data_IF_928092649015
#
_entry.id   IF_928092649015
#
_cell.length_a   1.000
_cell.length_b   1.000
_cell.length_c   1.000
_cell.angle_alpha   90.00
_cell.angle_beta   90.00
_cell.angle_gamma   90.00
#
_symmetry.space_group_name_H-M   'P 1'
#
loop_
_entity.id
_entity.type
_entity.pdbx_description
1 polymer ?
#
# COMPACT_ATOMS: atom_id res chain seq x y z
N UNK A 1 -4.88 7.21 -2.39
CA UNK A 1 -3.76 7.93 -3.34
C UNK A 1 -4.32 8.69 -3.91
N UNK A 2 -3.73 9.88 -3.93
CA UNK A 2 -5.04 11.07 -4.43
C UNK A 2 -4.30 10.91 -5.99
N UNK A 3 -5.44 11.16 -6.65
CA UNK A 3 -5.50 11.25 -8.34
C UNK A 3 -4.34 11.98 -8.62
N UNK A 4 -3.28 11.39 -9.20
CA UNK A 4 -2.23 12.07 -10.34
C UNK A 4 -2.65 13.05 -11.47
N UNK A 5 -3.11 14.65 -11.28
CA UNK A 5 -3.63 15.46 -12.53
C UNK A 5 -2.00 16.11 -12.98
N UNK A 6 -1.89 15.49 -14.35
CA UNK A 6 -0.63 16.33 -14.88
C UNK A 6 -0.84 18.08 -14.23
N UNK A 7 -2.00 18.41 -15.05
CA UNK A 7 -2.40 20.26 -15.43
C UNK A 7 -2.16 20.88 -13.64
N UNK A 8 -2.62 20.05 -12.59
CA UNK A 8 -2.73 20.55 -11.23
C UNK A 8 -1.31 19.97 -10.77
N UNK A 9 -0.46 18.92 -11.07
CA UNK A 9 1.12 18.73 -10.59
C UNK A 9 1.66 19.67 -10.85
N UNK A 10 2.07 20.02 -12.31
CA UNK A 10 2.96 20.97 -13.01
C UNK A 10 2.68 21.90 -12.58
N UNK A 11 1.27 22.82 -12.29
CA UNK A 11 1.35 24.42 -11.83
C UNK A 11 1.63 24.05 -10.01
N UNK A 12 1.63 22.95 -9.29
CA UNK A 12 2.66 23.34 -7.76
C UNK A 12 4.15 23.99 -8.40
N UNK A 13 4.41 24.47 -7.20
CA UNK A 13 6.17 25.25 -7.06
C UNK A 13 6.56 23.33 -6.38
N UNK A 14 8.31 23.89 -7.00
CA UNK A 14 8.89 22.60 -6.48
C UNK A 14 8.48 22.21 -5.14
N UNK A 15 8.50 23.11 -4.06
CA UNK A 15 8.42 22.64 -2.72
C UNK A 15 7.15 21.61 -2.43
N UNK A 16 5.85 22.49 -3.12
CA UNK A 16 4.86 21.49 -3.04
C UNK A 16 4.80 20.33 -3.74
N UNK A 17 5.51 20.03 -4.76
CA UNK A 17 5.66 18.62 -5.49
C UNK A 17 6.20 17.47 -4.39
N UNK A 18 7.39 18.14 -3.91
CA UNK A 18 8.10 17.43 -2.93
C UNK A 18 7.27 16.86 -1.98
N UNK A 19 6.68 17.56 -1.37
CA UNK A 19 5.41 17.81 -0.23
C UNK A 19 4.17 16.62 -0.68
N UNK A 20 3.38 16.77 -1.90
CA UNK A 20 2.68 15.86 -2.10
C UNK A 20 3.40 14.78 -2.37
N UNK A 21 4.60 14.42 -3.49
CA UNK A 21 5.21 13.22 -3.31
C UNK A 21 5.57 12.38 -1.49
N UNK A 22 5.98 13.00 -0.65
CA UNK A 22 6.31 12.67 -0.04
C UNK A 22 4.70 11.94 1.10
N UNK A 23 3.54 13.00 0.57
CA UNK A 23 2.31 12.59 0.83
C UNK A 23 1.70 11.31 0.68
N UNK A 24 2.02 11.27 -0.97
CA UNK A 24 2.02 9.81 -1.49
C UNK A 24 2.71 8.53 -1.61
N UNK A 25 3.89 8.79 -0.85
CA UNK A 25 4.92 7.69 -0.05
C UNK A 25 4.51 7.38 1.00
N UNK A 26 3.92 8.26 1.77
CA UNK A 26 3.35 7.89 3.17
C UNK A 26 2.24 7.06 2.85
N UNK A 27 1.12 7.48 2.35
CA UNK A 27 -0.11 6.58 2.39
C UNK A 27 0.12 5.15 1.28
N UNK A 28 1.43 5.16 0.34
CA UNK A 28 1.47 3.55 -0.22
C UNK A 28 2.19 2.68 1.29
N UNK A 29 3.02 3.52 1.83
CA UNK A 29 3.54 2.78 3.23
C UNK A 29 2.60 2.42 3.65
N UNK A 30 1.56 3.08 3.87
CA UNK A 30 0.53 2.53 4.93
C UNK A 30 -0.14 1.24 4.56
N UNK A 31 -0.60 1.83 3.00
CA UNK A 31 -1.38 0.46 2.53
C UNK A 31 -0.25 -0.65 2.36
N UNK A 32 1.04 -0.48 2.04
CA UNK A 32 1.50 -1.61 2.17
C UNK A 32 2.03 -2.82 3.80
N UNK A 33 1.67 -1.90 5.02
CA UNK A 33 1.64 -2.40 5.67
C UNK A 33 0.45 -3.24 6.14
N UNK A 34 -0.40 -3.21 5.81
CA UNK A 34 -2.06 -3.42 5.98
C UNK A 34 -2.30 -4.32 4.45
N UNK A 35 -1.31 -4.53 4.13
CA UNK A 35 -1.29 -5.71 2.87
C UNK A 35 -1.72 -7.06 2.90
N UNK A 36 -0.54 -7.19 4.06
CA UNK A 36 0.30 -8.64 4.23
C UNK A 36 -0.87 -8.88 5.88
N UNK A 37 -1.71 -9.88 6.12
CA UNK A 37 -2.04 -9.73 7.35
C UNK A 37 -1.04 -11.07 7.93
N UNK A 38 -1.16 -10.61 9.58
CA UNK A 38 0.16 -11.42 10.39
C UNK A 38 -0.28 -12.67 10.26
N UNK A 39 0.74 -13.56 9.99
CA UNK A 39 0.28 -15.27 10.15
C UNK A 39 -0.01 -15.89 8.85
N UNK A 40 -0.14 -14.67 7.74
CA UNK A 40 -0.56 -15.58 6.61
C UNK A 40 -0.11 -16.79 5.89
N UNK A 41 1.13 -16.60 5.79
CA UNK A 41 2.30 -17.09 5.33
C UNK A 41 2.70 -18.75 5.87
N UNK A 42 2.58 -18.46 7.62
CA UNK A 42 2.57 -20.29 8.17
C UNK A 42 0.75 -20.84 7.91
N UNK A 43 0.13 -20.24 8.10
CA UNK A 43 -1.26 -20.62 8.00
C UNK A 43 -1.58 -21.01 6.47
N UNK A 44 -1.14 -20.23 5.43
CA UNK A 44 -1.33 -20.88 3.80
C UNK A 44 -0.26 -21.78 3.46
N UNK A 45 0.63 -22.19 4.35
CA UNK A 45 1.30 -23.24 3.73
C UNK A 45 0.72 -24.46 4.82
N UNK A 46 0.17 -24.49 6.16
CA UNK A 46 -0.67 -25.33 6.67
C UNK A 46 -1.99 -25.84 5.59
N UNK A 47 -2.76 -24.81 5.24
CA UNK A 47 -4.17 -24.82 4.21
C UNK A 47 -3.80 -25.85 2.65
N UNK A 48 -2.69 -25.32 2.86
CA UNK A 48 -1.78 -25.56 1.51
C UNK A 48 -1.60 -27.48 0.87
N UNK A 49 -1.02 -27.71 1.84
CA UNK A 49 -0.70 -29.40 2.57
C UNK A 49 -1.69 -30.05 2.50
N UNK A 50 -2.29 -29.66 3.58
CA UNK A 50 -3.89 -30.17 3.46
C UNK A 50 -4.69 -30.34 2.65
N UNK A 51 -4.53 -29.61 1.50
CA UNK A 51 -5.74 -29.68 0.10
C UNK A 51 -4.75 -30.41 -0.69
N UNK A 52 -3.65 -30.42 -0.91
CA UNK A 52 -2.81 -30.81 -1.93
C UNK A 52 -2.71 -32.30 -1.15
N UNK A 53 -2.91 -32.54 -0.52
CA UNK A 53 -3.03 -34.39 -0.13
C UNK A 53 -4.24 -34.48 0.09
N UNK A 54 -5.39 -33.89 0.11
CA UNK A 54 -6.60 -33.96 0.36
C UNK A 54 -6.86 -34.10 -1.85
N UNK A 55 -6.39 -33.29 -2.59
CA UNK A 55 -6.44 -34.10 -3.87
C UNK A 55 -5.91 -34.29 -4.16
N UNK A 56 -4.46 -35.16 -3.99
CA UNK A 56 -3.55 -36.09 -4.25
C UNK A 56 -4.53 -37.74 -4.25
N UNK A 57 -4.59 -37.98 -2.92
CA UNK A 57 -5.66 -38.57 -2.45
C UNK A 57 -7.04 -39.40 -3.43
N UNK A 58 -7.76 -38.22 -4.12
CA UNK A 58 -8.81 -38.35 -4.85
C UNK A 58 -8.59 -38.39 -6.63
N UNK A 59 -7.66 -37.52 -6.94
CA UNK A 59 -6.94 -38.13 -8.12
C UNK A 59 -6.08 -39.09 -8.42
N UNK A 60 -5.51 -39.66 -7.63
CA UNK A 60 -4.21 -40.76 -7.52
C UNK A 60 -3.26 -40.24 -8.58
N UNK A 61 -2.74 -39.07 -8.73
CA UNK A 61 -1.89 -38.36 -9.05
C UNK A 61 -0.75 -37.54 -8.36
N UNK A 62 0.27 -38.34 -7.92
CA UNK A 62 1.18 -37.81 -6.77
C UNK A 62 2.40 -36.99 -7.26
N UNK A 63 2.66 -36.02 -6.65
CA UNK A 63 3.91 -35.03 -7.03
C UNK A 63 3.89 -33.95 -8.48
N UNK A 64 2.70 -33.47 -9.35
CA UNK A 64 2.59 -32.15 -9.57
C UNK A 64 2.37 -31.24 -8.54
N UNK A 65 3.37 -30.62 -8.29
CA UNK A 65 3.57 -29.80 -7.29
C UNK A 65 3.14 -28.21 -7.52
N UNK A 66 2.11 -27.72 -7.05
CA UNK A 66 1.39 -26.72 -7.51
C UNK A 66 2.51 -25.20 -7.43
N UNK A 67 3.13 -24.86 -8.51
CA UNK A 67 4.50 -24.43 -9.14
C UNK A 67 3.57 -22.70 -9.20
N UNK A 68 2.61 -22.32 -9.58
CA UNK A 68 1.96 -20.95 -9.86
C UNK A 68 0.68 -20.59 -9.57
N UNK A 69 0.39 -19.70 -9.29
CA UNK A 69 -0.92 -18.72 -8.98
C UNK A 69 -2.17 -19.54 -9.46
N UNK A 70 -1.92 -19.38 -10.88
CA UNK A 70 -3.01 -19.85 -12.06
C UNK A 70 -3.41 -22.00 -11.37
N UNK A 71 -2.43 -22.25 -11.17
CA UNK A 71 -2.65 -23.97 -10.68
C UNK A 71 -2.94 -23.81 -9.28
N UNK A 72 -3.09 -22.63 -8.68
CA UNK A 72 -3.63 -22.46 -7.31
C UNK A 72 -5.09 -22.07 -7.11
N UNK A 73 -4.93 -21.28 -8.08
CA UNK A 73 -6.70 -21.07 -8.44
C UNK A 73 -7.27 -22.19 -8.92
N UNK A 74 -7.01 -22.96 -9.66
CA UNK A 74 -7.18 -24.21 -10.23
C UNK A 74 -7.91 -25.12 -9.02
N UNK A 75 -6.18 -25.36 -7.90
CA UNK A 75 -7.04 -26.17 -7.31
C UNK A 75 -7.93 -25.57 -6.09
N UNK A 76 -8.03 -24.40 -6.46
CA UNK A 76 -9.25 -23.95 -5.57
C UNK A 76 -10.57 -24.11 -5.85
N UNK A 77 -10.48 -23.44 -6.95
CA UNK A 77 -11.94 -24.43 -7.80
C UNK A 77 -12.57 -25.27 -7.94
N UNK A 78 -11.49 -26.45 -8.01
CA UNK A 78 -11.52 -27.60 -7.38
C UNK A 78 -12.04 -27.99 -6.10
N UNK A 79 -11.38 -27.28 -5.42
CA UNK A 79 -11.59 -27.25 -3.62
C UNK A 79 -13.22 -26.79 -3.45
N UNK A 80 -13.50 -26.00 -3.89
CA UNK A 80 -15.11 -24.95 -4.25
C UNK A 80 -15.96 -25.60 -4.67
N UNK A 81 -15.52 -26.55 -5.59
CA UNK A 81 -16.54 -27.85 -6.35
C UNK A 81 -16.98 -28.74 -5.49
N UNK A 82 -15.16 -29.12 -5.17
CA UNK A 82 -15.77 -30.63 -3.92
C UNK A 82 -16.41 -30.42 -2.75
N UNK A 83 -17.02 -29.25 -2.39
CA UNK A 83 -17.71 -28.94 -0.89
C UNK A 83 -16.42 -28.70 -0.02
N UNK A 84 -14.74 -28.52 -0.17
CA UNK A 84 -13.83 -28.14 0.50
C UNK A 84 -12.81 -26.66 0.52
N UNK A 85 -13.99 -25.79 0.99
CA UNK A 85 -13.18 -24.80 0.25
C UNK A 85 -12.30 -24.35 1.23
N UNK A 86 -10.78 -23.55 0.61
CA UNK A 86 -9.71 -23.12 1.79
C UNK A 86 -9.88 -21.81 1.95
N UNK A 87 -10.05 -21.14 2.57
CA UNK A 87 -10.47 -19.96 3.28
C UNK A 87 -9.18 -19.10 3.10
N UNK A 88 -8.16 -19.62 3.50
CA UNK A 88 -6.33 -19.43 3.48
C UNK A 88 -5.84 -19.33 2.62
N UNK A 89 -6.70 -19.86 1.50
CA UNK A 89 -5.69 -20.15 -0.10
C UNK A 89 -7.33 -18.72 -0.80
N UNK A 90 -8.00 -18.24 -0.36
CA UNK A 90 -8.66 -17.29 -0.98
C UNK A 90 -8.27 -15.94 -0.39
N UNK A 91 -7.55 -16.16 0.81
CA UNK A 91 -6.92 -14.82 1.71
C UNK A 91 -5.48 -14.35 1.40
N UNK A 92 -4.72 -16.01 0.62
CA UNK A 92 -4.08 -15.36 0.01
C UNK A 92 -3.93 -15.03 -1.68
N UNK A 93 -4.72 -15.35 -2.47
CA UNK A 93 -5.45 -15.07 -3.82
C UNK A 93 -5.41 -13.62 -3.49
N UNK A 94 -6.43 -13.49 -2.69
CA UNK A 94 -6.71 -11.86 -2.42
C UNK A 94 -5.50 -10.77 -2.69
N UNK A 95 -4.77 -11.28 -0.91
CA UNK A 95 -3.19 -10.70 -0.89
C UNK A 95 -2.05 -10.43 -2.08
N UNK A 96 -2.11 -11.37 -3.29
CA UNK A 96 -1.61 -11.28 -4.78
C UNK A 96 -2.26 -10.53 -5.12
N UNK A 97 -3.44 -10.21 -5.73
CA UNK A 97 -4.08 -9.11 -5.79
C UNK A 97 -4.01 -7.80 -5.17
N UNK A 98 -4.10 -7.67 -4.42
CA UNK A 98 -3.47 -6.64 -3.71
C UNK A 98 -2.15 -5.87 -4.28
N UNK A 99 -1.05 -6.88 -3.92
CA UNK A 99 0.02 -6.22 -4.52
C UNK A 99 -0.03 -6.07 -6.30
N UNK A 100 -0.61 -6.68 -6.84
CA UNK A 100 -0.90 -6.33 -8.09
C UNK A 100 -1.69 -5.21 -8.53
N UNK A 101 -2.57 -4.60 -7.11
CA UNK A 101 -3.21 -2.98 -7.44
C UNK A 101 -2.13 -2.11 -6.78
N UNK A 102 -1.14 -2.50 -5.84
CA UNK A 102 -0.16 -1.74 -5.03
C UNK A 102 0.93 -1.52 -6.35
N UNK A 103 1.67 -2.49 -7.05
CA UNK A 103 1.80 -2.03 -8.62
C UNK A 103 1.72 -1.05 -9.17
N UNK A 104 0.45 -0.77 -9.64
CA UNK A 104 0.19 0.04 -10.56
C UNK A 104 -0.53 1.04 -9.88
N UNK A 105 -0.94 1.43 -8.46
CA UNK A 105 -0.72 2.42 -7.93
C UNK A 105 0.37 3.30 -7.66
N UNK A 106 1.74 2.08 -7.30
CA UNK A 106 2.86 2.91 -7.21
C UNK A 106 3.40 3.55 -9.07
N UNK A 107 3.02 2.92 -9.61
CA UNK A 107 3.12 2.93 -11.51
C UNK A 107 3.06 4.52 -11.47
N UNK A 108 1.32 5.17 -11.40
CA UNK A 108 0.57 6.29 -11.60
C UNK A 108 0.82 6.52 -10.81
N UNK A 109 0.46 6.33 -9.30
CA UNK A 109 0.49 8.15 -8.43
C UNK A 109 2.06 8.08 -7.43
N UNK A 110 3.04 7.13 -7.93
CA UNK A 110 4.46 7.83 -7.97
C UNK A 110 5.32 8.08 -8.74
N UNK A 111 5.39 6.83 -9.40
CA UNK A 111 6.99 6.77 -10.55
C UNK A 111 6.00 7.83 -11.42
N UNK A 112 4.99 8.23 -12.16
CA UNK A 112 4.75 8.83 -13.31
C UNK A 112 4.74 10.20 -13.01
N UNK A 113 4.50 10.60 -11.64
CA UNK A 113 5.29 12.08 -10.81
C UNK A 113 6.27 12.22 -11.20
N UNK A 114 7.37 11.39 -10.35
CA UNK A 114 8.45 11.50 -10.26
C UNK A 114 9.38 11.71 -11.62
N UNK A 115 8.57 10.97 -12.75
CA UNK A 115 9.43 11.66 -14.33
C UNK A 115 8.51 12.77 -14.99
N UNK A 116 7.34 12.92 -14.76
CA UNK A 116 6.96 13.98 -15.36
C UNK A 116 6.99 15.42 -14.91
N UNK A 117 7.42 15.69 -13.16
CA UNK A 117 7.32 16.79 -12.33
C UNK A 117 9.00 16.92 -11.98
N UNK A 118 9.56 16.63 -12.59
CA UNK A 118 11.09 17.13 -12.39
C UNK A 118 12.03 16.67 -13.53
N UNK A 119 13.02 17.66 -14.12
CA UNK A 119 13.21 18.16 -15.14
C UNK A 119 14.48 16.69 -15.38
N UNK A 120 14.40 15.83 -16.55
CA UNK A 120 15.33 15.41 -17.57
C UNK A 120 16.59 15.04 -17.20
N UNK A 121 17.12 17.05 -16.89
CA UNK A 121 18.65 17.25 -16.85
C UNK A 121 19.42 16.68 -15.55
N UNK A 122 18.51 16.06 -14.23
CA UNK A 122 18.48 15.50 -13.60
C UNK A 122 20.17 15.11 -13.09
N UNK A 123 20.58 15.23 -12.09
CA UNK A 123 22.18 14.82 -12.12
C UNK A 123 22.36 13.03 -12.63
N UNK A 124 24.07 12.63 -12.59
CA UNK A 124 24.30 11.38 -12.83
C UNK A 124 23.38 10.28 -12.05
N UNK A 125 23.09 10.80 -10.64
CA UNK A 125 22.64 10.25 -9.34
C UNK A 125 21.39 9.64 -9.76
N UNK A 126 20.51 10.68 -9.75
CA UNK A 126 18.93 10.10 -10.09
C UNK A 126 18.90 9.49 -11.69
N UNK A 127 19.48 9.17 -12.34
CA UNK A 127 19.43 8.44 -13.77
C UNK A 127 20.20 6.94 -13.08
N UNK A 128 20.86 7.09 -12.33
CA UNK A 128 21.35 5.82 -11.43
C UNK A 128 20.05 5.31 -10.59
N UNK A 129 19.16 6.20 -9.88
CA UNK A 129 17.93 5.76 -8.86
C UNK A 129 17.26 5.59 -9.95
N UNK A 130 16.74 5.93 -10.92
CA UNK A 130 15.84 5.84 -12.17
C UNK A 130 15.64 4.16 -12.73
N UNK A 131 16.94 4.12 -12.95
CA UNK A 131 17.96 2.76 -13.74
C UNK A 131 17.10 1.88 -12.87
N UNK A 132 17.60 1.55 -11.30
CA UNK A 132 17.28 1.04 -10.55
C UNK A 132 15.84 0.62 -9.91
N UNK A 133 15.08 1.83 -9.92
CA UNK A 133 13.62 1.61 -9.43
C UNK A 133 12.61 1.37 -11.04
N UNK A 134 13.51 1.22 -12.22
CA UNK A 134 12.51 0.40 -13.36
C UNK A 134 12.94 -0.95 -13.46
N UNK A 135 14.13 -1.35 -13.04
CA UNK A 135 14.69 -2.91 -12.59
C UNK A 135 13.72 -3.74 -11.53
N UNK A 136 13.45 -2.84 -10.45
CA UNK A 136 12.71 -3.35 -9.23
C UNK A 136 11.27 -3.23 -9.57
N UNK A 137 10.85 -2.34 -10.25
CA UNK A 137 9.55 -2.22 -10.85
C UNK A 137 9.19 -3.65 -12.02
N UNK A 138 10.05 -3.71 -12.55
CA UNK A 138 10.04 -4.88 -13.45
C UNK A 138 10.40 -6.02 -12.98
N UNK A 139 11.07 -6.45 -11.89
CA UNK A 139 11.07 -7.48 -10.71
C UNK A 139 9.95 -8.07 -10.29
N UNK A 140 8.98 -7.17 -9.60
CA UNK A 140 7.89 -6.90 -8.94
C UNK A 140 6.81 -7.38 -10.13
N UNK A 141 6.95 -6.62 -11.24
CA UNK A 141 5.77 -7.56 -12.42
C UNK A 141 6.32 -8.73 -12.53
N UNK A 142 7.48 -9.22 -12.78
CA UNK A 142 7.66 -10.30 -12.94
C UNK A 142 7.41 -11.41 -11.79
N UNK A 143 7.40 -11.51 -10.32
CA UNK A 143 7.06 -11.86 -9.46
C UNK A 143 5.41 -11.77 -9.19
N UNK A 144 4.66 -11.05 -9.88
CA UNK A 144 3.66 -11.07 -9.83
C UNK A 144 2.57 -11.73 -11.15
N UNK A 145 3.64 -11.92 -12.13
CA UNK A 145 3.56 -13.11 -13.86
C UNK A 145 3.78 -14.63 -13.82
N UNK A 146 5.10 -14.91 -12.85
CA UNK A 146 6.14 -16.03 -13.01
C UNK A 146 5.20 -16.70 -11.11
N UNK A 147 4.82 -17.86 -11.85
CA UNK A 147 5.12 -18.86 -10.46
C UNK A 147 6.57 -18.84 -10.28
N UNK A 148 6.40 -19.62 -8.74
CA UNK A 148 7.89 -20.07 -8.14
C UNK A 148 8.35 -21.44 -8.86
N UNK A 149 9.27 -20.64 -9.93
CA UNK A 149 10.06 -22.22 -10.26
C UNK A 149 10.89 -23.06 -9.52
N UNK A 150 10.56 -24.06 -9.03
CA UNK A 150 11.89 -24.99 -8.68
C UNK A 150 12.76 -25.23 -9.78
N UNK A 151 13.82 -24.66 -9.49
CA UNK A 151 14.93 -25.47 -9.96
C UNK A 151 14.92 -26.74 -9.65
N UNK A 152 14.68 -27.48 -10.52
CA UNK A 152 15.31 -28.92 -10.72
C UNK A 152 16.63 -29.27 -11.05
N UNK A 153 17.62 -29.70 -9.95
CA UNK A 153 18.88 -29.66 -10.21
C UNK A 153 18.73 -31.17 -10.19
N UNK A 154 19.15 -31.73 -11.40
CA UNK A 154 19.66 -33.14 -11.49
C UNK A 154 20.78 -32.74 -11.59
N UNK A 155 21.70 -33.39 -10.89
CA UNK A 155 22.98 -34.02 -10.56
C UNK A 155 24.18 -32.95 -11.28
N UNK A 156 24.83 -32.27 -10.27
CA UNK A 156 26.39 -32.52 -10.43
C UNK A 156 27.12 -32.11 -9.42
N UNK A 157 27.86 -32.62 -8.66
CA UNK A 157 28.46 -32.42 -7.20
C UNK A 157 29.90 -31.42 -7.45
N UNK A 158 29.82 -30.93 -7.20
CA UNK A 158 31.03 -29.97 -6.52
C UNK A 158 31.14 -29.08 -5.31
N UNK A 159 32.07 -29.20 -4.15
CA UNK A 159 31.79 -28.67 -2.94
C UNK A 159 32.57 -27.67 -3.19
N UNK A 160 31.68 -26.35 -2.90
CA UNK A 160 32.48 -25.19 -3.07
C UNK A 160 31.57 -23.81 -2.35
N UNK A 161 31.02 -23.31 -1.40
CA UNK A 161 30.09 -22.82 -0.64
C UNK A 161 29.03 -22.10 -1.31
N UNK A 162 28.06 -22.09 -1.61
CA UNK A 162 26.88 -21.47 -1.43
C UNK A 162 26.02 -20.81 -0.24
N UNK A 163 25.89 -19.73 -0.79
CA UNK A 163 25.19 -18.94 0.19
C UNK A 163 23.95 -19.65 -0.30
N UNK A 164 23.11 -19.97 0.28
CA UNK A 164 21.63 -20.76 0.92
C UNK A 164 20.25 -19.46 -0.14
N UNK A 165 20.10 -19.86 -1.00
CA UNK A 165 18.88 -19.11 -2.13
C UNK A 165 17.58 -20.41 -1.47
N UNK A 166 17.38 -20.08 -0.08
CA UNK A 166 15.98 -20.94 0.01
C UNK A 166 15.27 -19.81 0.42
N UNK A 167 14.41 -19.76 -0.92
CA UNK A 167 12.96 -19.35 -1.25
C UNK A 167 12.28 -19.64 -2.63
N UNK A 168 12.05 -21.02 -3.01
CA UNK A 168 11.92 -21.31 -4.22
C UNK A 168 10.67 -22.29 -4.36
N UNK A 169 9.77 -21.32 -3.57
CA UNK A 169 7.82 -21.61 -3.12
C UNK A 169 7.19 -20.55 -2.71
N UNK A 170 5.44 -20.90 -2.58
CA UNK A 170 4.49 -19.70 -2.60
C UNK A 170 4.86 -19.04 -1.86
N UNK A 171 5.86 -19.79 -0.28
CA UNK A 171 6.20 -19.37 0.77
C UNK A 171 6.94 -17.83 0.97
N UNK A 172 8.03 -17.99 -0.11
CA UNK A 172 8.85 -16.81 -0.52
C UNK A 172 8.00 -15.59 -1.22
N UNK A 173 6.91 -16.11 -2.03
CA UNK A 173 6.67 -14.97 -2.90
C UNK A 173 5.92 -13.70 -2.34
N UNK A 174 4.96 -13.99 -0.78
CA UNK A 174 4.52 -12.51 -0.34
C UNK A 174 5.36 -11.71 0.21
N UNK A 175 6.58 -12.90 0.74
CA UNK A 175 7.92 -12.03 1.29
C UNK A 175 8.40 -11.53 0.27
N UNK A 176 8.58 -11.60 -0.59
CA UNK A 176 9.07 -11.36 -1.83
C UNK A 176 8.50 -9.70 -2.71
N UNK A 177 7.81 -9.95 -2.76
CA UNK A 177 6.55 -8.80 -3.09
C UNK A 177 6.48 -7.78 -2.33
N UNK A 178 6.40 -7.97 -0.88
CA UNK A 178 6.67 -7.34 0.11
C UNK A 178 8.04 -6.13 0.13
N UNK A 179 8.99 -7.37 -0.10
CA UNK A 179 10.48 -6.39 0.19
C UNK A 179 10.81 -5.68 -1.07
N UNK A 180 9.66 -6.31 -2.50
CA UNK A 180 10.63 -5.53 -3.53
C UNK A 180 9.75 -3.98 -3.44
N UNK A 181 8.74 -4.27 -3.08
CA UNK A 181 7.48 -2.96 -2.94
C UNK A 181 8.21 -1.93 -2.22
N UNK A 182 8.53 -2.36 -0.82
CA UNK A 182 9.50 -1.78 0.10
C UNK A 182 10.83 -1.09 0.23
N UNK A 183 11.52 -2.00 -1.26
CA UNK A 183 12.98 -1.14 -1.72
C UNK A 183 12.42 -0.45 -2.58
N UNK A 184 11.25 -0.52 -3.45
CA UNK A 184 10.61 0.42 -4.60
C UNK A 184 10.83 1.89 -3.85
N UNK A 185 9.66 1.96 -3.00
CA UNK A 185 9.37 2.79 -1.87
C UNK A 185 10.73 3.81 -1.55
N UNK A 186 11.59 2.95 -0.92
CA UNK A 186 12.76 3.60 -0.43
C UNK A 186 13.94 4.20 -1.83
N UNK A 187 13.24 3.52 -2.85
CA UNK A 187 14.15 4.12 -4.35
C UNK A 187 13.65 5.38 -4.44
N UNK A 188 11.90 5.82 -4.64
CA UNK A 188 11.51 6.83 -4.96
C UNK A 188 11.42 7.98 -3.55
N UNK A 189 11.62 7.50 -2.95
CA UNK A 189 12.15 8.51 -1.59
C UNK A 189 13.61 8.86 -1.69
N UNK A 190 14.56 7.90 -2.06
CA UNK A 190 15.61 8.90 -2.51
C UNK A 190 15.55 9.59 -3.97
N UNK A 191 14.70 9.40 -4.64
CA UNK A 191 14.82 9.93 -5.87
C UNK A 191 14.07 11.45 -5.68
N UNK A 192 13.28 11.52 -4.98
CA UNK A 192 12.81 13.07 -3.93
C UNK A 192 13.93 13.78 -3.19
N UNK A 193 14.51 13.40 -2.13
CA UNK A 193 15.44 14.04 -2.15
C UNK A 193 16.80 14.51 -2.71
N UNK A 194 17.06 13.69 -3.67
CA UNK A 194 17.98 14.20 -5.12
C UNK A 194 17.50 15.43 -5.72
N UNK A 195 16.26 15.40 -6.02
CA UNK A 195 15.69 16.49 -6.59
C UNK A 195 14.85 17.31 -5.24
N UNK A 196 15.27 17.43 -4.23
CA UNK A 196 15.12 18.65 -3.47
C UNK A 196 16.29 19.06 -3.34
N UNK A 197 18.08 18.27 -3.28
CA UNK A 197 18.84 18.74 -2.89
C UNK A 197 19.15 19.86 -4.30
N UNK A 198 19.13 19.32 -5.51
CA UNK A 198 18.86 19.79 -6.56
C UNK A 198 18.18 21.37 -6.66
N UNK A 199 17.26 21.32 -6.33
CA UNK A 199 16.38 22.41 -6.29
C UNK A 199 16.46 23.71 -5.22
N UNK A 200 17.04 23.50 -4.24
CA UNK A 200 17.60 24.19 -2.98
C UNK A 200 18.65 24.35 -3.58
N UNK A 201 19.64 24.19 -4.31
CA UNK A 201 21.00 24.63 -4.55
C UNK A 201 20.75 25.73 -5.78
N UNK A 202 19.90 25.38 -6.88
CA UNK A 202 19.99 26.35 -7.67
C UNK A 202 18.81 27.82 -7.22
N UNK A 203 18.06 27.35 -6.22
CA UNK A 203 17.76 28.78 -5.47
C UNK A 203 18.72 29.49 -4.57
N UNK A 204 19.90 28.54 -4.29
CA UNK A 204 20.86 29.50 -3.49
C UNK A 204 21.64 29.73 -4.58
N UNK A 205 21.87 29.35 -6.19
CA UNK A 205 22.92 29.69 -7.20
C UNK A 205 22.18 31.21 -7.60
N UNK A 206 20.87 30.94 -7.77
CA UNK A 206 19.88 32.28 -8.11
C UNK A 206 19.86 33.52 -7.13
N UNK A 207 20.14 33.38 -5.94
CA UNK A 207 19.91 34.36 -4.85
C UNK A 207 21.34 34.86 -4.54
N UNK A 208 22.11 34.42 -5.23
CA UNK A 208 23.95 35.30 -5.12
C UNK A 208 23.85 36.20 -6.69
N UNK A 209 22.95 36.46 -7.30
CA UNK A 209 23.08 37.65 -8.45
C UNK A 209 22.31 38.67 -7.35
N UNK A 210 23.14 39.26 -6.96
CA UNK A 210 22.89 40.61 -6.38
C UNK A 210 23.18 42.09 -7.24
N UNK A 211 22.19 42.82 -7.95
CA UNK A 211 22.22 43.89 -8.55
C UNK A 211 23.78 44.63 -9.21
N UNK A 212 24.39 44.33 -8.26
CA UNK A 212 25.85 45.31 -8.55
C UNK A 212 26.42 44.61 -9.75
N UNK A 213 26.47 43.66 -9.82
CA UNK A 213 27.32 42.94 -11.54
C UNK A 213 26.93 43.26 -12.30
N UNK A 214 25.75 44.15 -12.68
CA UNK A 214 25.23 44.52 -13.87
C UNK A 214 25.65 45.76 -14.59
N UNK A 215 26.28 46.38 -13.15
CA UNK A 215 27.18 48.12 -13.42
C UNK A 215 28.11 48.43 -14.03
N UNK A 216 29.29 46.93 -14.07
CA UNK A 216 30.58 47.17 -14.58
C UNK A 216 30.82 47.18 -16.14
N UNK A 217 30.01 46.88 -16.51
CA UNK A 217 30.15 46.46 -18.22
C UNK A 217 29.73 48.01 -19.06
N UNK A 218 30.15 49.36 -18.86
CA UNK A 218 29.85 50.30 -19.86
C UNK A 218 31.30 51.33 -19.27
N UNK A 219 32.13 51.34 -20.31
CA UNK A 219 33.02 52.06 -20.48
C UNK A 219 34.38 51.51 -20.90
N UNK A 220 35.13 51.69 -22.29
CA UNK A 220 36.52 51.57 -23.03
C UNK A 220 36.63 52.81 -23.15
N UNK A 221 38.19 53.29 -22.33
CA UNK A 221 39.25 54.23 -23.07
C UNK A 221 40.21 54.21 -22.18
N UNK A 222 41.29 53.60 -22.38
CA UNK A 222 42.21 54.14 -23.08
C UNK A 222 43.19 54.80 -22.43
N UNK A 223 44.90 54.65 -22.45
CA UNK A 223 46.41 55.65 -21.92
C UNK A 223 46.63 55.98 -21.30
N UNK A 224 47.88 55.31 -20.57
CA UNK A 224 48.36 56.11 -19.25
C UNK A 224 49.23 55.36 -18.53
N UNK A 225 50.50 55.13 -19.22
CA UNK A 225 52.11 54.76 -18.86
C UNK A 225 52.62 55.95 -17.35
N UNK A 226 52.87 54.65 -16.34
CA UNK A 226 53.80 54.87 -16.00
C UNK A 226 53.72 54.58 -14.28
N UNK A 227 55.01 53.10 -14.59
CA UNK A 227 56.18 53.16 -14.24
C UNK A 227 56.22 53.07 -12.13
N UNK A 228 57.17 52.21 -12.00
CA UNK A 228 57.74 51.77 -10.53
C UNK A 228 57.44 51.00 -9.51
N UNK A 229 57.42 49.76 -8.62
CA UNK A 229 57.21 49.75 -7.56
C UNK A 229 56.30 48.19 -7.23
N UNK A 230 57.38 47.22 -7.59
CA UNK A 230 57.68 46.13 -6.81
C UNK A 230 56.16 45.31 -5.62
N UNK A 231 56.52 43.69 -5.87
CA UNK A 231 56.11 42.74 -4.64
C UNK A 231 54.44 42.35 -5.03
N UNK A 232 54.18 41.57 -5.76
CA UNK A 232 53.13 40.50 -6.30
C UNK A 232 52.78 39.76 -4.69
N UNK A 233 51.36 39.96 -5.08
CA UNK A 233 50.71 38.75 -3.79
C UNK A 233 51.29 36.95 -4.55
N UNK A 234 50.99 36.34 -3.60
CA UNK A 234 51.66 35.24 -3.50
C UNK A 234 50.09 34.31 -4.07
N UNK A 235 50.24 33.81 -5.08
CA UNK A 235 49.42 32.40 -5.54
C UNK A 235 49.07 31.42 -4.32
N UNK A 236 47.91 31.18 -3.76
CA UNK A 236 47.72 29.87 -2.87
C UNK A 236 47.21 28.90 -3.69
N UNK A 237 48.31 28.18 -4.09
CA UNK A 237 47.57 26.85 -4.95
C UNK A 237 48.24 26.04 -3.79
N UNK A 238 47.24 25.28 -3.16
CA UNK A 238 47.62 24.33 -2.27
C UNK A 238 47.47 23.17 -2.81
N UNK A 239 48.33 22.49 -3.63
CA UNK A 239 48.53 21.35 -3.97
C UNK A 239 48.52 20.37 -2.80
N UNK A 240 47.79 19.82 -2.05
CA UNK A 240 48.49 18.92 -1.18
C UNK A 240 49.65 17.71 -1.31
N UNK A 241 50.59 17.96 -1.84
CA UNK A 241 51.92 16.80 -1.86
C UNK A 241 51.89 16.41 -0.66
N UNK A 242 51.74 14.98 -0.94
CA UNK A 242 52.22 13.50 0.44
C UNK A 242 53.58 14.04 1.12
N UNK A 243 53.67 14.56 1.86
CA UNK A 243 55.20 14.80 2.99
C UNK A 243 55.01 13.10 3.31
N UNK A 244 55.66 12.25 2.54
CA UNK A 244 56.09 11.06 2.00
C UNK A 244 57.65 10.98 1.43
N UNK A 245 58.68 12.43 2.06
CA UNK A 245 60.12 12.20 2.06
C UNK A 245 60.37 11.64 3.35
N UNK A 246 61.03 11.01 3.30
CA UNK A 246 61.88 10.16 4.30
C UNK A 246 63.32 10.68 3.92
N UNK A 247 63.77 11.96 4.18
CA UNK A 247 64.83 12.58 3.75
C UNK A 247 66.42 11.56 4.14
N UNK A 248 66.65 11.09 3.45
CA UNK A 248 68.11 10.13 3.27
C UNK A 248 69.41 10.87 3.83
N UNK A 249 69.33 11.72 4.69
CA UNK A 249 70.18 12.25 5.13
C UNK A 249 71.76 11.60 5.29
N UNK A 250 72.74 11.72 4.63
CA UNK A 250 73.74 10.33 4.78
C UNK A 250 74.53 11.05 6.04
N UNK A 251 74.07 10.59 7.04
CA UNK A 251 74.91 10.42 8.65
C UNK A 251 76.02 9.63 8.22
N UNK A 252 77.04 10.31 8.20
CA UNK A 252 78.38 9.75 8.54
C UNK A 252 79.27 10.11 9.48
N UNK A 253 79.23 9.02 10.41
CA UNK A 253 80.04 9.36 11.98
C UNK A 253 78.72 9.27 12.85
N UNK A 254 79.51 9.36 14.32
CA UNK A 254 78.29 9.33 15.43
C UNK A 254 77.48 10.07 15.50
N UNK A 255 78.37 11.41 15.64
CA UNK A 255 77.58 12.14 15.65
C UNK A 255 76.56 12.90 14.49
N UNK A 256 76.64 12.44 13.69
CA UNK A 256 75.45 12.52 12.51
C UNK A 256 74.81 11.64 12.76
N UNK A 257 74.83 10.29 13.35
CA UNK A 257 73.75 9.62 13.66
C UNK A 257 72.80 10.16 15.23
N UNK A 258 73.23 10.49 15.97
CA UNK A 258 73.01 11.05 17.15
C UNK A 258 72.10 12.02 16.92
N UNK A 259 72.16 13.04 15.92
CA UNK A 259 70.94 14.21 15.16
C UNK A 259 70.02 13.41 14.36
N UNK A 260 70.41 13.02 13.81
CA UNK A 260 69.42 11.73 13.17
C UNK A 260 68.65 10.95 13.88
N UNK A 261 68.49 10.63 14.94
CA UNK A 261 67.51 9.96 16.17
C UNK A 261 66.85 11.05 17.08
N UNK A 262 67.75 11.99 17.13
CA UNK A 262 67.03 13.25 17.72
C UNK A 262 66.11 14.07 16.96
N UNK A 263 66.06 14.66 15.72
CA UNK A 263 65.46 14.86 14.14
C UNK A 263 64.36 14.17 14.47
N UNK A 264 64.27 13.09 14.34
CA UNK A 264 63.48 12.02 14.22
C UNK A 264 62.17 11.82 15.61
N UNK A 265 62.84 11.80 16.91
CA UNK A 265 62.31 12.25 17.91
C UNK A 265 61.06 13.55 17.84
N UNK A 266 61.70 14.23 17.24
CA UNK A 266 61.29 15.66 17.54
C UNK A 266 60.00 15.46 15.90
N UNK A 267 60.13 14.65 15.14
CA UNK A 267 59.31 14.29 14.54
C UNK A 267 57.77 13.48 14.77
N UNK A 268 58.20 12.84 15.28
CA UNK A 268 57.40 11.66 16.10
C UNK A 268 56.72 12.37 17.04
N UNK A 269 57.33 12.88 17.95
CA UNK A 269 56.64 14.08 18.93
C UNK A 269 55.51 14.81 18.82
N UNK A 270 55.99 16.28 17.23
CA UNK A 270 55.17 16.48 16.10
C UNK A 270 53.67 15.70 15.99
N UNK A 271 53.79 14.70 15.01
CA UNK A 271 52.92 13.56 14.46
C UNK A 271 52.26 13.17 15.39
N UNK A 272 52.54 12.93 16.73
CA UNK A 272 51.70 12.63 18.01
C UNK A 272 50.83 13.93 18.69
N UNK A 273 51.20 15.02 18.09
CA UNK A 273 50.82 16.21 18.87
C UNK A 273 49.62 16.57 18.19
N UNK A 274 49.73 16.57 16.30
CA UNK A 274 49.03 17.09 15.39
C UNK A 274 47.89 15.67 15.51
N UNK A 275 48.29 14.26 15.65
CA UNK A 275 47.15 13.00 15.81
C UNK A 275 46.18 13.71 17.10
N UNK A 276 46.43 13.83 18.61
CA UNK A 276 45.85 14.40 19.28
C UNK A 276 44.72 15.94 18.99
N UNK A 277 45.53 16.90 18.62
CA UNK A 277 44.62 17.87 17.95
C UNK A 277 43.81 17.45 16.95
N UNK A 278 43.93 16.80 16.07
CA UNK A 278 43.00 16.11 14.89
C UNK A 278 41.63 15.17 15.53
N UNK A 279 42.27 14.58 16.89
CA UNK A 279 41.27 13.89 17.66
C UNK A 279 40.22 14.41 17.96
N UNK A 280 40.38 15.56 18.34
CA UNK A 280 39.77 16.31 19.36
C UNK A 280 39.20 17.43 18.43
N UNK A 281 39.31 17.81 17.71
CA UNK A 281 38.55 18.62 16.03
C UNK A 281 37.56 17.93 15.57
N UNK A 282 37.95 16.50 15.45
CA UNK A 282 36.97 15.63 14.81
C UNK A 282 35.62 15.60 16.14
N UNK A 283 36.41 15.18 16.81
CA UNK A 283 35.25 15.16 18.43
C UNK A 283 33.82 15.77 18.72
N UNK A 284 35.01 17.43 18.55
CA UNK A 284 33.85 19.18 18.61
C UNK A 284 33.07 18.79 17.25
N UNK A 285 33.39 18.77 16.24
CA UNK A 285 32.52 18.47 14.86
C UNK A 285 31.57 17.34 15.10
N UNK A 286 31.70 16.43 16.05
CA UNK A 286 30.78 15.24 16.11
C UNK A 286 29.68 15.66 16.57
N UNK A 287 30.29 16.38 18.13
CA UNK A 287 29.43 17.18 19.25
C UNK A 287 28.64 17.97 18.55
N UNK A 288 28.78 19.04 17.48
CA UNK A 288 28.36 19.92 17.01
C UNK A 288 27.67 19.48 15.78
N UNK A 289 27.78 18.66 15.64
CA UNK A 289 26.67 17.73 14.53
C UNK A 289 25.30 17.29 15.26
N UNK A 290 25.36 16.60 16.36
CA UNK A 290 24.65 16.04 17.19
C UNK A 290 24.09 17.13 18.08
N UNK A 291 24.27 17.95 18.18
CA UNK A 291 23.64 19.28 19.09
C UNK A 291 22.80 20.14 17.90
N UNK A 292 23.35 20.02 16.67
CA UNK A 292 22.00 20.42 15.59
C UNK A 292 20.95 19.47 15.44
N UNK A 293 21.67 18.53 15.44
CA UNK A 293 20.53 17.39 14.91
C UNK A 293 18.82 17.64 16.26
N UNK A 294 19.89 17.27 17.52
CA UNK A 294 19.06 17.56 18.90
C UNK A 294 17.86 18.48 18.57
N UNK A 295 18.63 20.10 18.12
CA UNK A 295 17.75 21.27 17.87
C UNK A 295 16.59 21.44 16.90
N UNK A 296 17.20 20.26 15.98
CA UNK A 296 16.15 20.15 14.97
C UNK A 296 15.05 18.90 15.12
N UNK A 297 15.08 18.28 15.78
CA UNK A 297 14.30 17.15 16.41
C UNK A 297 13.14 18.05 17.89
N UNK A 298 13.86 19.43 18.33
CA UNK A 298 12.79 19.33 19.36
C UNK A 298 12.12 20.62 18.65
N UNK A 299 12.68 21.52 17.85
CA UNK A 299 11.42 21.91 17.02
C UNK A 299 10.78 21.36 15.75
N UNK A 300 10.90 19.77 15.57
CA UNK A 300 9.69 19.23 14.87
C UNK A 300 9.05 18.90 16.21
N UNK A 301 9.16 18.64 16.61
CA UNK A 301 8.68 18.04 18.05
C UNK A 301 7.28 19.38 18.45
N UNK A 302 8.27 19.94 18.72
CA UNK A 302 7.62 21.79 18.91
C UNK A 302 6.03 21.69 17.67
N UNK A 303 6.33 21.82 16.79
CA UNK A 303 5.79 22.15 14.92
C UNK A 303 4.37 21.18 15.19
N UNK A 304 4.88 19.51 15.29
CA UNK A 304 4.08 18.41 15.35
C UNK A 304 2.75 18.73 16.56
N UNK A 305 3.25 18.98 17.75
CA UNK A 305 2.23 19.88 19.20
C UNK A 305 1.54 20.48 18.64
N UNK A 306 1.62 21.94 17.52
CA UNK A 306 1.14 22.69 17.41
C UNK A 306 0.00 22.00 16.78
N UNK A 307 0.11 21.62 15.30
CA UNK A 307 -0.12 20.46 14.31
C UNK A 307 -1.13 19.77 15.37
N UNK A 308 -0.99 19.21 15.98
CA UNK A 308 -2.19 18.19 16.71
C UNK A 308 -3.03 19.05 17.61
N UNK A 309 -2.58 20.53 18.37
CA UNK A 309 -3.35 21.59 18.92
C UNK A 309 -4.71 21.99 17.68
N UNK A 310 -3.83 22.35 16.66
CA UNK A 310 -4.99 23.05 15.31
C UNK A 310 -5.63 22.32 14.74
N UNK A 311 -5.33 20.96 15.09
CA UNK A 311 -6.66 19.24 14.25
C UNK A 311 -7.46 19.62 14.90
N UNK A 312 -6.87 19.02 16.39
CA UNK A 312 -7.70 18.87 17.69
C UNK A 312 -9.29 20.82 18.14
N UNK A 313 -8.45 21.37 17.66
CA UNK A 313 -8.86 22.59 17.88
C UNK A 313 -10.33 23.14 16.04
N UNK A 314 -9.65 22.78 15.14
CA UNK A 314 -10.35 22.55 13.97
C UNK A 314 -11.56 21.87 14.19
N UNK A 315 -13.07 22.90 14.03
CA UNK A 315 -13.87 22.30 14.23
C UNK A 315 -14.51 21.02 13.27
N UNK A 316 -13.36 20.24 12.37
CA UNK A 316 -13.47 18.98 11.83
C UNK A 316 -14.31 18.11 12.33
N UNK A 317 -13.13 17.59 13.59
CA UNK A 317 -13.60 16.64 14.42
C UNK A 317 -15.09 16.75 15.23
N UNK A 318 -15.36 17.64 15.23
CA UNK A 318 -16.66 17.78 16.25
C UNK A 318 -17.69 17.80 14.81
N UNK A 319 -17.52 18.24 13.65
CA UNK A 319 -18.81 18.61 12.83
C UNK A 319 -18.11 17.25 12.51
N UNK A 320 -17.74 16.17 12.39
CA UNK A 320 -17.57 14.97 11.95
C UNK A 320 -18.71 14.15 12.78
N UNK A 321 -18.40 14.01 13.70
CA UNK A 321 -18.74 13.75 15.21
C UNK A 321 -20.46 13.94 14.81
N UNK A 322 -20.94 14.92 15.02
CA UNK A 322 -21.79 15.83 14.47
C UNK A 322 -22.84 15.08 13.62
N UNK A 323 -22.13 14.56 12.21
CA UNK A 323 -22.52 14.08 10.70
C UNK A 323 -22.97 12.76 11.04
N UNK A 324 -22.02 12.26 12.01
CA UNK A 324 -22.10 10.65 12.17
C UNK A 324 -23.20 9.97 13.24
N UNK A 325 -23.74 11.37 14.02
CA UNK A 325 -24.78 11.44 15.16
C UNK A 325 -26.19 11.48 14.16
N UNK A 326 -26.29 11.84 13.47
CA UNK A 326 -27.19 12.60 12.15
C UNK A 326 -27.37 11.23 11.55
N UNK A 327 -26.28 10.50 10.88
CA UNK A 327 -26.64 9.87 9.72
C UNK A 327 -27.28 8.64 10.63
N UNK A 328 -26.75 8.36 11.73
CA UNK A 328 -26.94 6.96 12.76
C UNK A 328 -28.56 7.45 13.72
N UNK A 329 -29.02 8.63 13.46
CA UNK A 329 -30.36 8.85 13.49
C UNK A 329 -31.36 8.46 12.53
N UNK A 330 -30.74 8.50 11.19
CA UNK A 330 -31.57 8.84 9.97
C UNK A 330 -32.06 7.42 10.22
N UNK A 331 -30.77 6.41 9.77
CA UNK A 331 -30.56 5.19 9.92
C UNK A 331 -31.72 4.28 10.94
N UNK A 332 -31.77 4.91 12.04
CA UNK A 332 -32.99 3.91 13.31
C UNK A 332 -33.85 4.24 12.49
N UNK A 333 -34.62 5.69 12.15
CA UNK A 333 -35.69 5.82 11.49
C UNK A 333 -36.40 5.37 10.73
N UNK A 334 -35.22 4.78 9.14
CA UNK A 334 -35.57 4.05 8.19
C UNK A 334 -35.62 2.51 8.33
N UNK A 335 -35.05 2.26 9.36
CA UNK A 335 -35.13 0.66 10.23
C UNK A 335 -36.69 0.30 10.74
N UNK A 336 -37.27 1.64 11.04
CA UNK A 336 -38.47 1.57 11.93
C UNK A 336 -39.33 1.91 11.05
N UNK A 337 -39.14 2.70 9.90
CA UNK A 337 -40.24 2.35 8.82
C UNK A 337 -40.15 1.35 8.09
N UNK A 338 -39.16 0.38 7.60
CA UNK A 338 -39.33 -0.72 7.17
C UNK A 338 -40.00 -1.61 7.71
N UNK A 339 -39.70 -1.72 9.50
CA UNK A 339 -40.74 -2.65 10.12
C UNK A 339 -41.82 -2.22 9.76
N UNK A 340 -42.45 -1.20 10.13
CA UNK A 340 -44.03 -0.47 10.24
C UNK A 340 -44.27 -1.37 8.27
N UNK A 341 -43.48 -1.00 7.50
CA UNK A 341 -44.06 -1.50 6.03
C UNK A 341 -44.58 -2.81 5.97
N UNK A 342 -42.98 -3.73 5.94
CA UNK A 342 -43.32 -5.12 6.05
C UNK A 342 -44.30 -5.67 7.01
N UNK A 343 -44.65 -5.50 7.92
CA UNK A 343 -45.73 -5.72 9.20
C UNK A 343 -46.62 -5.05 8.23
N UNK A 344 -47.28 -4.05 7.03
CA UNK A 344 -48.66 -4.09 6.29
C UNK A 344 -48.58 -4.90 5.43
N UNK A 345 -47.24 -4.83 4.64
CA UNK A 345 -47.25 -5.79 3.53
C UNK A 345 -47.89 -7.46 4.32
N UNK A 346 -47.59 -7.85 5.30
CA UNK A 346 -47.80 -9.38 5.92
C UNK A 346 -49.56 -9.13 6.46
N UNK A 347 -50.16 -8.14 6.63
CA UNK A 347 -51.92 -8.07 6.88
C UNK A 347 -51.93 -7.85 5.94
N UNK A 348 -51.57 -7.39 4.47
CA UNK A 348 -52.15 -7.19 3.47
C UNK A 348 -51.98 -8.44 2.24
N UNK A 349 -51.29 -9.41 2.91
CA UNK A 349 -50.99 -10.77 2.04
C UNK A 349 -51.80 -11.63 2.83
N UNK A 350 -52.40 -12.13 4.06
CA UNK A 350 -52.90 -12.24 4.92
C UNK A 350 -54.28 -12.44 4.58
N UNK A 351 -54.99 -10.45 4.59
CA UNK A 351 -56.05 -10.43 3.58
C UNK A 351 -56.73 -11.00 2.11
N UNK A 352 -55.57 -10.97 1.44
CA UNK A 352 -55.55 -10.99 0.15
C UNK A 352 -55.72 -13.11 0.17
N UNK A 353 -54.83 -13.60 1.35
CA UNK A 353 -55.36 -15.00 1.26
C UNK A 353 -56.87 -15.15 1.70
N UNK A 354 -57.22 -14.63 2.59
CA UNK A 354 -58.83 -15.03 2.86
C UNK A 354 -59.72 -14.76 1.95
N UNK A 355 -59.32 -13.45 0.82
CA UNK A 355 -60.30 -13.10 -0.15
C UNK A 355 -60.24 -14.20 -0.87
N UNK A 356 -59.07 -15.29 -1.59
CA UNK A 356 -58.96 -15.72 -2.22
C UNK A 356 -59.85 -17.00 -1.98
N UNK A 357 -59.90 -17.75 -0.16
CA UNK A 357 -59.94 -18.76 0.22
C UNK A 357 -61.84 -18.69 0.35
N UNK A 358 -61.98 -17.15 0.12
CA UNK A 358 -63.73 -16.97 -0.11
C UNK A 358 -64.33 -17.52 -1.65
N UNK A 359 -63.51 -17.09 -2.43
CA UNK A 359 -63.31 -16.78 -3.82
C UNK A 359 -63.71 -18.37 -4.33
N UNK A 360 -62.87 -19.12 -3.90
CA UNK A 360 -62.50 -20.04 -3.60
C UNK A 360 -63.69 -21.11 -3.38
N UNK A 361 -64.15 -21.01 -2.33
CA UNK A 361 -65.58 -21.17 -1.76
C UNK A 361 -66.94 -21.07 -2.76
N UNK A 362 -66.50 -20.02 -2.85
CA UNK A 362 -68.21 -19.49 -3.54
C UNK A 362 -67.84 -20.08 -4.71
N UNK A 363 -66.85 -20.24 -5.67
CA UNK A 363 -67.06 -20.99 -6.72
C UNK A 363 -67.11 -22.35 -6.51
N UNK A 364 -66.88 -23.09 -6.03
CA UNK A 364 -67.38 -24.28 -5.34
C UNK A 364 -68.30 -24.61 -5.03
N UNK A 365 -69.39 -23.88 -4.34
CA UNK A 365 -70.94 -23.66 -4.25
C UNK A 365 -71.64 -23.59 -4.98
N UNK A 366 -71.11 -22.13 -5.99
CA UNK A 366 -71.88 -22.58 -7.50
C UNK A 366 -71.64 -23.75 -8.03
N UNK A 367 -70.50 -24.10 -8.33
CA UNK A 367 -70.56 -25.58 -8.93
C UNK A 367 -71.61 -26.26 -8.70
N UNK A 368 -71.43 -26.89 -7.12
CA UNK A 368 -72.49 -27.95 -6.66
C UNK A 368 -73.96 -27.33 -6.93
N UNK A 369 -74.82 -26.31 -7.26
CA UNK A 369 -75.58 -25.24 -7.14
C UNK A 369 -76.39 -26.18 -8.67
N UNK A 370 -74.63 -26.02 -9.71
CA UNK A 370 -75.34 -25.88 -11.08
C UNK A 370 -75.30 -27.90 -11.04
N UNK A 371 -74.77 -28.29 -10.47
CA UNK A 371 -74.31 -29.55 -10.73
C UNK A 371 -75.91 -30.37 -10.07
N UNK A 372 -76.42 -29.85 -8.84
CA UNK A 372 -77.80 -30.03 -8.10
C UNK A 372 -78.70 -30.01 -8.83
N UNK A 373 -78.68 -28.29 -9.92
CA UNK A 373 -79.57 -28.25 -10.75
C UNK A 373 -79.45 -28.75 -12.18
N UNK A 374 -78.83 -29.62 -12.51
CA UNK A 374 -78.84 -30.26 -13.41
C UNK A 374 -79.68 -31.95 -13.19
N UNK A 375 -78.67 -32.24 -12.11
CA UNK A 375 -79.54 -33.18 -11.46
C UNK A 375 -81.29 -33.53 -11.19
N UNK A 376 -81.87 -32.11 -10.53
CA UNK A 376 -83.21 -32.15 -10.63
C UNK A 376 -84.02 -31.99 -11.72
N UNK A 377 -83.68 -31.79 -13.15
CA UNK A 377 -83.85 -31.89 -14.72
C UNK A 377 -84.31 -33.05 -15.27
N UNK A 378 -84.40 -34.19 -14.39
CA UNK A 378 -84.86 -35.58 -15.27
C UNK A 378 -85.46 -36.66 -14.09
N UNK A 379 -86.34 -36.29 -13.61
CA UNK A 379 -87.85 -37.46 -13.61
C UNK A 379 -88.69 -36.70 -13.96
N UNK A 380 -89.46 -38.12 -15.22
CA UNK A 380 -91.28 -37.65 -15.37
C UNK A 380 -91.70 -37.91 -14.22
N UNK A 381 -92.63 -36.42 -13.75
CA UNK A 381 -93.76 -37.26 -12.63
C UNK A 381 -94.79 -37.93 -13.41
N UNK A 382 -94.82 -39.76 -13.79
CA UNK A 382 -96.19 -40.27 -13.88
C UNK A 382 -97.07 -39.89 -12.76
N UNK A 383 -97.42 -38.77 -12.25
CA UNK A 383 -98.56 -39.62 -11.37
C UNK A 383 -99.80 -40.42 -11.45
N UNK A 384 -99.50 -41.59 -11.36
CA UNK A 384 -100.77 -42.26 -11.09
C UNK A 384 -101.32 -42.28 -9.57
N UNK A 385 -102.32 -42.22 -8.63
CA UNK A 385 -102.63 -42.18 -7.79
C UNK A 385 -102.54 -43.78 -7.29
N UNK A 386 -101.91 -43.52 -5.54
CA UNK A 386 -102.54 -44.43 -4.48
C UNK A 386 -102.57 -44.11 -3.07
N UNK A 387 -103.17 -43.62 -2.16
CA UNK A 387 -103.95 -43.99 -0.93
C UNK A 387 -102.72 -43.72 0.23
N UNK A 388 -103.27 -42.77 1.35
CA UNK A 388 -103.36 -42.98 2.64
C UNK A 388 -102.45 -43.05 3.53
N UNK A 389 -102.39 -42.12 4.54
CA UNK A 389 -102.21 -42.49 5.91
C UNK A 389 -100.79 -42.71 6.76
N UNK A 390 -100.66 -41.19 7.65
CA UNK A 390 -100.18 -41.35 8.76
C UNK A 390 -98.95 -42.17 9.10
N UNK A 391 -97.86 -41.56 9.64
CA UNK A 391 -98.10 -40.87 11.06
C UNK A 391 -96.39 -40.08 11.66
N UNK A 392 -96.68 -39.38 12.58
CA UNK A 392 -95.61 -38.97 13.42
C UNK A 392 -94.28 -39.33 13.67
N UNK A 393 -93.09 -38.58 14.02
CA UNK A 393 -92.15 -38.73 14.64
C UNK A 393 -91.15 -38.47 14.43
N UNK A 394 -89.98 -37.36 14.35
CA UNK A 394 -89.29 -36.81 15.34
C UNK A 394 -87.76 -37.24 15.67
N UNK A 395 -87.01 -36.82 15.38
CA UNK A 395 -85.41 -36.53 15.92
C UNK A 395 -84.94 -35.49 15.54
N UNK A 396 -84.22 -34.19 15.68
CA UNK A 396 -83.20 -33.54 16.50
C UNK A 396 -81.80 -33.53 16.63
N UNK A 397 -81.21 -32.46 16.89
CA UNK A 397 -79.72 -32.27 16.31
C UNK A 397 -79.66 -30.87 16.08
N UNK A 398 -79.79 -29.62 16.93
CA UNK A 398 -78.90 -29.15 17.52
C UNK A 398 -78.35 -28.19 16.76
N UNK A 399 -78.08 -26.96 17.13
CA UNK A 399 -77.66 -25.76 16.79
C UNK A 399 -76.27 -25.92 18.42
N UNK A 400 -74.86 -25.53 17.56
CA UNK A 400 -74.34 -24.89 18.26
C UNK A 400 -73.72 -23.53 17.37
N UNK A 401 -74.36 -22.40 17.45
CA UNK A 401 -73.57 -21.15 17.08
C UNK A 401 -72.59 -20.76 17.69
N UNK A 402 -71.17 -20.38 17.05
CA UNK A 402 -70.09 -19.61 17.39
C UNK A 402 -70.33 -18.74 17.55
N UNK A 403 -70.51 -17.31 18.20
CA UNK A 403 -70.28 -16.18 18.98
C UNK A 403 -69.21 -15.52 18.37
N UNK A 404 -69.24 -14.68 18.01
CA UNK A 404 -68.38 -13.31 17.47
C UNK A 404 -66.99 -12.93 18.42
#
# INVERSE_FOLDING_TARGET
MQAYTESVFAAMDPAARIRWLGGQCAEFERRLQDAVPPDLVPRFRAGLEELVVTWEREHGQTGEGIDGVTQLRELRDWAVSNGKPSPVIDEFLATHTKFSILQEDFREGILKPLKEGFPKHSCKKVRKVEKKLTTILSSWKDLLKKSPKVKDRTVQRTPTEKKESTNDGFEGLIPALQETAQQALKLARKWGRLLEDDVLQQVADNSIQTPEENNRIRHPLAVGTTSTGQAGPVSVVGTNEAHGRVSSAKYRGDAGFSKGISDLKTEFEQIRQDALMYEYSLERERAAHIKKELTGMESRKREIKQKLQAEKATANFLTLGANVDRVRDRVGQLQTELARVSAKYVETEKRLQESSDRSVTLAAGIRLWSENKTSRRLEPINRRASCKNSTKKAAQGEGKALRL
#
